data_IF_837918387098
#
_entry.id   IF_837918387098
#
_cell.length_a   1.000
_cell.length_b   1.000
_cell.length_c   1.000
_cell.angle_alpha   90.00
_cell.angle_beta   90.00
_cell.angle_gamma   90.00
#
_symmetry.space_group_name_H-M   'P 1'
#
loop_
_entity.id
_entity.type
_entity.pdbx_description
1 polymer ?
#
# COMPACT_ATOMS: atom_id res chain seq x y z
N UNK A 1 66.46 -43.50 -4.09
CA UNK A 1 66.59 -43.23 -2.42
C UNK A 1 67.55 -41.53 -2.81
N UNK A 2 66.55 -40.58 -2.57
CA UNK A 2 67.17 -39.03 -2.83
C UNK A 2 67.55 -38.73 -1.02
N UNK A 3 68.46 -37.41 -1.40
CA UNK A 3 69.20 -36.76 -0.49
C UNK A 3 70.34 -37.28 -0.49
N UNK A 4 71.87 -36.26 -0.88
CA UNK A 4 71.68 -35.25 0.22
C UNK A 4 72.27 -34.37 -0.87
N UNK A 5 72.68 -32.64 0.14
CA UNK A 5 73.87 -32.26 0.06
C UNK A 5 74.60 -31.63 -1.46
N UNK A 6 74.85 -30.48 -1.21
CA UNK A 6 75.87 -29.40 -0.55
C UNK A 6 75.97 -27.94 -1.19
N UNK A 7 75.85 -26.63 -0.55
CA UNK A 7 76.36 -25.50 -0.11
C UNK A 7 77.09 -24.93 -1.38
N UNK A 8 77.26 -23.73 -1.74
CA UNK A 8 77.84 -22.92 -2.36
C UNK A 8 77.53 -21.37 -2.14
N UNK A 9 77.90 -20.76 -1.03
CA UNK A 9 78.32 -19.74 -1.05
C UNK A 9 79.65 -19.54 -0.68
N UNK A 10 79.93 -18.68 -1.22
CA UNK A 10 80.47 -16.99 -0.93
C UNK A 10 81.12 -15.96 -2.11
N UNK A 11 80.87 -14.80 -1.60
CA UNK A 11 81.93 -14.08 -1.85
C UNK A 11 81.14 -12.56 -1.22
N UNK A 12 81.37 -11.99 -0.05
CA UNK A 12 82.59 -11.15 -0.05
C UNK A 12 82.29 -9.76 -0.46
N UNK A 13 81.76 -8.44 -0.01
CA UNK A 13 81.79 -8.21 1.22
C UNK A 13 81.31 -6.25 0.73
N UNK A 14 81.20 -4.91 1.57
CA UNK A 14 81.34 -5.31 2.90
C UNK A 14 80.25 -4.34 3.40
N UNK A 15 79.75 -4.13 4.81
CA UNK A 15 79.25 -3.30 5.73
C UNK A 15 79.92 -1.53 5.90
N UNK A 16 79.61 -1.29 7.01
CA UNK A 16 78.10 -0.53 7.24
C UNK A 16 78.50 1.18 7.30
N UNK A 17 77.05 2.15 7.86
CA UNK A 17 76.65 2.98 8.84
C UNK A 17 76.40 4.15 7.29
N UNK A 18 75.17 5.10 8.59
CA UNK A 18 74.91 5.16 9.49
C UNK A 18 73.06 5.67 9.12
N UNK A 19 71.69 5.50 10.01
CA UNK A 19 70.86 6.80 10.18
C UNK A 19 70.25 7.26 9.13
N UNK A 20 69.24 6.50 9.00
CA UNK A 20 67.63 7.31 8.89
C UNK A 20 66.43 5.86 8.60
N UNK A 21 65.63 5.80 9.76
CA UNK A 21 64.57 5.44 10.28
C UNK A 21 63.65 5.18 8.67
N UNK A 22 63.44 4.18 7.80
CA UNK A 22 62.56 4.72 6.79
C UNK A 22 60.99 4.50 7.99
N UNK A 23 60.10 5.67 7.90
CA UNK A 23 58.49 5.14 8.41
C UNK A 23 58.00 4.44 8.19
N UNK A 24 56.91 3.56 9.14
CA UNK A 24 56.64 2.27 8.69
C UNK A 24 55.07 2.56 7.63
N UNK A 25 55.31 1.60 7.02
CA UNK A 25 53.97 1.93 5.08
C UNK A 25 52.85 1.90 6.29
N UNK A 26 52.23 3.17 5.75
CA UNK A 26 50.82 3.41 5.89
C UNK A 26 49.71 2.81 5.68
N UNK A 27 49.11 2.09 6.07
CA UNK A 27 47.64 1.32 5.40
C UNK A 27 46.87 1.90 5.15
N UNK A 28 46.46 1.15 3.62
CA UNK A 28 45.65 1.95 2.41
C UNK A 28 44.30 2.72 3.21
N UNK A 29 44.13 3.95 2.98
CA UNK A 29 43.32 5.11 3.47
C UNK A 29 42.25 4.17 2.84
N UNK A 30 41.04 4.02 4.17
CA UNK A 30 39.68 3.51 3.66
C UNK A 30 38.36 4.68 2.62
N UNK A 31 38.79 3.76 1.29
CA UNK A 31 37.96 4.62 0.72
C UNK A 31 36.38 4.26 0.91
N UNK A 32 35.71 5.00 1.36
CA UNK A 32 34.39 5.49 2.09
C UNK A 32 33.90 6.02 1.10
N UNK A 33 32.57 5.02 -0.13
CA UNK A 33 31.90 5.33 -0.75
C UNK A 33 31.12 6.81 -0.70
N UNK A 34 31.70 8.11 -1.65
CA UNK A 34 31.12 9.60 -1.80
C UNK A 34 29.59 9.35 -1.91
N UNK A 35 28.91 9.11 -0.92
CA UNK A 35 27.31 9.46 -1.30
C UNK A 35 26.90 10.66 -1.91
N UNK A 36 26.99 10.75 -3.36
CA UNK A 36 26.56 11.94 -4.16
C UNK A 36 25.16 11.91 -3.51
N UNK A 37 24.81 13.36 -3.24
CA UNK A 37 23.44 13.73 -2.91
C UNK A 37 23.14 14.60 -4.22
N UNK A 38 21.92 14.27 -5.04
CA UNK A 38 21.43 14.91 -6.22
C UNK A 38 20.52 15.88 -5.42
N UNK A 39 20.74 16.78 -5.01
CA UNK A 39 19.99 18.44 -4.83
C UNK A 39 19.86 19.18 -6.34
N UNK A 40 18.13 19.69 -5.83
CA UNK A 40 17.08 20.48 -5.20
C UNK A 40 16.12 19.58 -5.91
N UNK A 41 15.34 18.92 -4.80
CA UNK A 41 13.91 18.59 -4.96
C UNK A 41 13.34 19.82 -3.88
N UNK A 42 13.60 20.83 -4.04
CA UNK A 42 13.05 22.27 -3.59
C UNK A 42 11.87 22.85 -4.42
N UNK A 43 12.07 22.92 -5.65
CA UNK A 43 11.20 23.47 -6.55
C UNK A 43 9.76 22.82 -6.84
N UNK A 44 9.55 21.72 -6.24
CA UNK A 44 8.37 20.46 -6.43
C UNK A 44 7.42 20.62 -5.28
N UNK A 45 8.19 20.46 -4.32
CA UNK A 45 7.84 20.38 -2.71
C UNK A 45 7.04 21.86 -2.61
N UNK A 46 7.43 22.91 -3.21
CA UNK A 46 6.72 24.54 -3.16
C UNK A 46 5.58 24.50 -4.62
N UNK A 47 5.57 23.76 -5.41
CA UNK A 47 4.24 23.64 -6.43
C UNK A 47 3.14 22.68 -5.63
N UNK A 48 3.90 21.86 -5.13
CA UNK A 48 2.60 20.82 -4.52
C UNK A 48 1.84 21.34 -3.32
N UNK A 49 2.76 22.61 -2.68
CA UNK A 49 1.67 22.77 -1.33
C UNK A 49 1.10 24.00 -2.26
N UNK A 50 1.67 24.67 -2.93
CA UNK A 50 0.47 25.78 -3.66
C UNK A 50 -0.96 25.57 -4.38
N UNK A 51 -0.67 23.46 -4.78
CA UNK A 51 -2.00 23.28 -5.99
C UNK A 51 -2.85 22.44 -4.46
N UNK A 52 -2.16 22.28 -3.14
CA UNK A 52 -2.95 21.83 -1.71
C UNK A 52 -3.84 22.99 -1.17
N UNK A 53 -3.06 24.37 -1.12
CA UNK A 53 -3.98 25.65 -0.63
C UNK A 53 -5.25 25.80 -1.66
N UNK A 54 -4.82 26.21 -2.87
CA UNK A 54 -6.11 26.33 -3.94
C UNK A 54 -6.97 25.62 -4.02
N UNK A 55 -6.94 24.10 -3.73
CA UNK A 55 -8.16 23.41 -3.18
C UNK A 55 -8.86 23.06 -1.91
N UNK A 56 -8.03 23.47 -0.83
CA UNK A 56 -8.91 23.53 0.12
C UNK A 56 -10.50 24.96 0.53
N UNK A 57 -10.12 26.15 -0.28
CA UNK A 57 -10.84 26.96 -0.09
C UNK A 57 -12.34 26.78 -0.91
N UNK A 58 -12.60 25.87 -1.70
CA UNK A 58 -13.54 26.00 -2.57
C UNK A 58 -14.96 25.17 -2.35
N UNK A 59 -14.62 23.93 -1.45
CA UNK A 59 -15.84 23.28 -1.44
C UNK A 59 -16.51 23.08 -0.02
N UNK A 60 -17.15 24.50 0.53
CA UNK A 60 -17.80 24.09 1.12
C UNK A 60 -18.78 25.58 0.68
N UNK A 61 -19.86 25.44 -0.45
CA UNK A 61 -20.79 25.62 -0.90
C UNK A 61 -21.78 24.74 -0.44
N UNK A 62 -22.35 24.73 0.97
CA UNK A 62 -23.56 24.01 0.97
C UNK A 62 -24.59 24.51 -0.13
N UNK A 63 -25.29 23.64 -0.42
CA UNK A 63 -26.24 23.60 -0.87
C UNK A 63 -27.28 23.11 -0.13
N UNK A 64 -27.54 23.89 0.78
CA UNK A 64 -28.86 23.74 2.00
C UNK A 64 -29.68 24.63 0.91
N UNK A 65 -30.64 23.93 0.31
CA UNK A 65 -32.33 24.26 -0.20
C UNK A 65 -32.69 24.36 1.07
N UNK A 66 -33.09 25.76 1.38
CA UNK A 66 -33.49 26.09 2.38
C UNK A 66 -34.63 26.41 2.09
N UNK A 67 -35.68 25.22 1.83
CA UNK A 67 -37.27 24.69 1.65
C UNK A 67 -37.85 25.65 3.19
N UNK A 68 -37.73 26.87 2.90
CA UNK A 68 -38.99 27.28 3.89
C UNK A 68 -40.20 26.91 4.07
N UNK A 69 -41.07 26.09 4.75
CA UNK A 69 -42.78 25.82 4.52
C UNK A 69 -43.18 26.72 5.13
N UNK A 70 -44.48 27.76 4.96
CA UNK A 70 -45.26 28.43 5.59
C UNK A 70 -45.81 27.58 6.59
N UNK A 71 -45.36 28.12 7.68
CA UNK A 71 -45.98 27.96 9.17
C UNK A 71 -47.68 27.38 9.13
N UNK A 72 -47.62 26.33 9.60
CA UNK A 72 -48.75 25.39 10.10
C UNK A 72 -48.42 24.18 10.85
N UNK A 73 -48.28 24.11 12.03
CA UNK A 73 -48.33 22.33 12.60
C UNK A 73 -49.97 22.31 12.46
N UNK A 74 -49.87 21.12 12.31
CA UNK A 74 -49.76 20.00 13.60
C UNK A 74 -48.86 18.65 13.41
N UNK A 75 -48.53 17.84 14.21
CA UNK A 75 -48.31 16.92 14.05
C UNK A 75 -48.73 15.82 13.39
N UNK A 76 -48.11 14.95 12.53
CA UNK A 76 -48.32 13.69 11.78
C UNK A 76 -47.04 13.08 10.63
N UNK A 77 -46.76 12.10 11.40
CA UNK A 77 -46.21 11.15 10.28
C UNK A 77 -44.38 11.55 9.55
N UNK A 78 -43.32 11.75 10.05
CA UNK A 78 -41.97 11.93 9.55
C UNK A 78 -42.00 10.59 9.40
N UNK A 79 -41.49 9.57 9.81
CA UNK A 79 -41.25 8.58 9.53
C UNK A 79 -41.46 7.17 8.24
N UNK A 80 -40.79 8.07 6.91
CA UNK A 80 -40.46 7.68 6.11
C UNK A 80 -39.05 7.52 5.17
N UNK A 81 -38.99 8.97 5.11
CA UNK A 81 -38.38 9.39 3.82
C UNK A 81 -36.87 9.32 4.86
N UNK A 82 -36.13 9.57 6.00
CA UNK A 82 -34.95 9.94 6.97
C UNK A 82 -34.86 8.01 7.52
N UNK A 83 -35.74 7.22 7.52
CA UNK A 83 -35.45 5.81 7.85
C UNK A 83 -34.84 5.28 7.05
N UNK A 84 -34.75 5.24 6.08
CA UNK A 84 -34.35 4.25 4.60
C UNK A 84 -32.44 5.18 4.63
N UNK A 85 -32.47 6.27 4.55
CA UNK A 85 -31.02 6.94 4.52
C UNK A 85 -30.16 6.33 5.65
N UNK A 86 -31.05 6.36 7.00
CA UNK A 86 -30.31 6.14 8.28
C UNK A 86 -30.09 4.43 8.09
N UNK A 87 -31.06 4.19 7.80
CA UNK A 87 -30.95 2.42 7.88
C UNK A 87 -29.70 1.94 6.76
N UNK A 88 -29.41 2.73 5.55
CA UNK A 88 -28.75 2.46 4.66
C UNK A 88 -27.01 3.05 5.16
N UNK A 89 -26.98 3.81 5.86
CA UNK A 89 -25.51 4.28 6.60
C UNK A 89 -25.35 3.54 7.91
N UNK A 90 -26.60 2.84 8.63
CA UNK A 90 -26.54 1.85 9.50
C UNK A 90 -26.09 0.27 8.69
N UNK A 91 -26.22 -0.17 7.22
CA UNK A 91 -26.21 -1.42 6.90
C UNK A 91 -24.57 -0.94 6.76
N UNK A 92 -23.50 -0.52 6.62
CA UNK A 92 -22.40 0.02 6.69
C UNK A 92 -22.29 0.16 8.32
N UNK A 93 -22.41 -0.46 8.96
CA UNK A 93 -22.63 -0.44 10.20
C UNK A 93 -20.54 0.27 10.69
N UNK A 94 -19.85 -1.38 9.55
CA UNK A 94 -18.92 -1.50 10.34
C UNK A 94 -17.74 -0.28 9.46
N UNK A 95 -18.23 0.64 8.94
CA UNK A 95 -17.71 1.79 8.05
C UNK A 95 -16.90 1.72 7.11
N UNK A 96 -16.60 -0.41 6.26
CA UNK A 96 -15.97 -0.27 5.64
C UNK A 96 -16.36 0.35 4.02
N UNK A 97 -15.20 0.74 3.74
CA UNK A 97 -15.35 1.01 1.88
C UNK A 97 -14.34 -0.09 0.99
N UNK A 98 -14.61 -0.22 0.04
CA UNK A 98 -13.62 -0.82 -1.18
C UNK A 98 -13.49 -0.24 -2.25
N UNK A 99 -12.17 -0.06 -2.76
CA UNK A 99 -11.85 0.16 -4.34
C UNK A 99 -11.36 -0.99 -5.11
N UNK A 100 -11.57 -0.77 -6.26
CA UNK A 100 -11.02 -1.46 -7.16
C UNK A 100 -10.18 -1.36 -8.35
N UNK A 101 -8.72 -1.07 -8.22
CA UNK A 101 -8.11 -1.02 -9.60
C UNK A 101 -7.14 -2.09 -10.27
N UNK A 102 -7.44 -1.95 -11.70
CA UNK A 102 -6.53 -2.74 -12.83
C UNK A 102 -4.92 -1.87 -12.55
N UNK A 103 -4.50 -2.99 -12.36
CA UNK A 103 -2.56 -2.88 -12.28
C UNK A 103 -1.95 -2.94 -13.03
N UNK A 104 -2.60 -4.31 -13.69
CA UNK A 104 -1.78 -4.85 -15.46
C UNK A 104 -3.04 -5.54 -16.08
N UNK A 105 -2.69 -5.29 -17.49
CA UNK A 105 -3.49 -6.50 -18.55
C UNK A 105 -2.75 -6.76 -19.45
N UNK A 106 -3.24 -8.50 -19.57
CA UNK A 106 -1.91 -8.92 -20.38
C UNK A 106 -3.25 -9.99 -21.03
N UNK A 107 -2.57 -10.12 -22.24
CA UNK A 107 -3.02 -11.24 -22.95
C UNK A 107 -4.18 -12.63 -22.13
N UNK A 108 -5.07 -12.48 -21.98
CA UNK A 108 -6.11 -13.75 -21.24
C UNK A 108 -6.13 -13.34 -19.81
N UNK A 109 -5.14 -12.58 -18.99
CA UNK A 109 -4.95 -12.22 -17.98
C UNK A 109 -4.59 -10.95 -17.56
N UNK A 110 -5.31 -10.54 -16.14
CA UNK A 110 -4.81 -8.90 -15.21
C UNK A 110 -4.53 -9.71 -14.04
N UNK A 111 -4.05 -8.64 -13.60
CA UNK A 111 -3.66 -8.25 -12.69
C UNK A 111 -4.09 -6.55 -11.69
N UNK A 112 -4.94 -6.48 -10.67
CA UNK A 112 -5.53 -5.88 -9.80
C UNK A 112 -5.45 -5.97 -8.68
N UNK A 113 -5.73 -4.94 -8.29
CA UNK A 113 -5.78 -4.43 -6.30
C UNK A 113 -7.15 -4.06 -5.86
N UNK A 114 -7.42 -4.49 -4.53
CA UNK A 114 -8.62 -4.23 -3.87
C UNK A 114 -8.51 -3.57 -2.84
N UNK A 115 -8.33 -2.20 -2.62
CA UNK A 115 -8.32 -1.55 -1.12
C UNK A 115 -9.45 -1.68 -0.20
N UNK A 116 -9.34 -2.04 0.99
CA UNK A 116 -10.76 -2.32 1.77
C UNK A 116 -9.89 -1.01 2.67
N UNK A 117 -10.55 0.28 3.54
CA UNK A 117 -10.35 1.30 3.86
C UNK A 117 -11.11 1.25 5.21
N UNK A 118 -11.17 1.47 6.62
CA UNK A 118 -11.83 1.60 6.82
C UNK A 118 -12.72 3.08 7.49
N UNK A 119 -13.87 3.96 6.86
CA UNK A 119 -14.53 5.04 6.85
C UNK A 119 -14.99 5.41 8.17
N UNK A 120 -15.06 4.23 8.90
CA UNK A 120 -16.04 4.18 10.36
C UNK A 120 -15.25 5.11 11.19
N UNK A 121 -15.50 4.91 12.52
CA UNK A 121 -15.35 5.73 13.81
C UNK A 121 -14.69 4.71 14.79
N UNK A 122 -14.99 2.94 14.07
CA UNK A 122 -14.67 2.08 15.09
C UNK A 122 -13.31 1.40 14.27
N UNK A 123 -12.37 0.55 14.98
CA UNK A 123 -11.32 -0.09 14.54
C UNK A 123 -11.62 -1.12 14.50
N UNK A 124 -11.71 -2.03 12.98
CA UNK A 124 -12.06 -3.02 12.71
C UNK A 124 -11.22 -4.14 12.78
N UNK A 125 -11.71 -5.25 13.84
CA UNK A 125 -10.69 -6.17 13.60
C UNK A 125 -10.26 -7.53 12.75
N UNK A 126 -11.44 -7.88 12.44
CA UNK A 126 -11.65 -8.88 11.30
C UNK A 126 -12.49 -7.86 10.18
N UNK A 127 -11.87 -8.41 8.92
CA UNK A 127 -12.58 -8.14 7.48
C UNK A 127 -12.54 -9.22 6.78
N UNK A 128 -13.99 -9.73 5.67
CA UNK A 128 -13.69 -10.35 5.11
C UNK A 128 -14.33 -9.97 3.29
N UNK A 129 -13.98 -10.18 2.65
CA UNK A 129 -13.78 -9.78 1.15
C UNK A 129 -14.25 -11.05 0.34
N UNK A 130 -15.42 -10.91 -0.38
CA UNK A 130 -16.10 -11.61 -1.53
C UNK A 130 -16.72 -11.01 -2.52
N UNK A 131 -15.99 -10.78 -3.68
CA UNK A 131 -16.53 -10.94 -5.48
C UNK A 131 -16.24 -11.78 -6.40
N UNK A 132 -17.26 -11.32 -7.54
CA UNK A 132 -17.28 -11.90 -8.28
C UNK A 132 -17.03 -11.05 -10.08
N UNK A 133 -15.54 -11.54 -10.33
CA UNK A 133 -15.51 -10.67 -11.89
C UNK A 133 -15.85 -11.27 -13.11
N UNK A 134 -17.16 -10.88 -13.83
CA UNK A 134 -17.53 -11.39 -14.73
C UNK A 134 -16.82 -12.10 -16.02
N UNK A 135 -16.78 -13.06 -16.35
CA UNK A 135 -15.47 -13.62 -17.78
C UNK A 135 -14.24 -13.84 -16.63
N UNK A 136 -14.21 -13.93 -15.45
CA UNK A 136 -12.62 -13.87 -14.83
C UNK A 136 -13.13 -14.88 -13.80
N UNK A 137 -11.46 -15.62 -13.55
CA UNK A 137 -11.21 -16.39 -12.18
C UNK A 137 -10.16 -16.11 -11.84
N UNK A 138 -9.98 -15.58 -10.75
CA UNK A 138 -8.55 -15.12 -9.56
C UNK A 138 -8.21 -16.69 -9.27
N UNK A 139 -6.69 -16.64 -9.81
CA UNK A 139 -5.83 -18.07 -9.70
C UNK A 139 -4.87 -17.40 -8.22
N UNK A 140 -4.75 -16.18 -7.67
CA UNK A 140 -3.74 -15.98 -6.87
C UNK A 140 -4.22 -14.74 -6.37
N UNK A 141 -3.88 -14.28 -4.81
CA UNK A 141 -4.34 -13.20 -4.07
C UNK A 141 -3.27 -13.27 -2.83
N UNK A 142 -2.76 -11.44 -2.63
CA UNK A 142 -1.42 -11.40 -1.57
C UNK A 142 -1.99 -10.63 -0.60
N UNK A 143 -1.76 -10.07 0.57
CA UNK A 143 -2.25 -8.74 0.97
C UNK A 143 -3.26 -9.05 1.96
N UNK A 144 -3.73 -10.65 2.13
CA UNK A 144 -4.91 -11.07 2.26
C UNK A 144 -4.84 -12.60 2.94
N UNK A 145 -5.24 -12.96 4.09
CA UNK A 145 -5.70 -14.88 3.64
C UNK A 145 -6.54 -14.69 2.74
N UNK A 146 -6.45 -15.95 1.89
CA UNK A 146 -7.00 -16.93 1.06
C UNK A 146 -8.09 -17.80 1.32
N UNK A 147 -9.36 -17.75 1.43
CA UNK A 147 -10.54 -18.63 1.55
C UNK A 147 -10.57 -19.43 0.51
N UNK A 148 -11.17 -18.73 -0.28
CA UNK A 148 -11.37 -19.58 -1.97
C UNK A 148 -10.93 -18.45 -2.92
N UNK A 149 -10.55 -19.18 -4.28
CA UNK A 149 -10.29 -18.77 -5.53
C UNK A 149 -11.55 -19.13 -6.52
N UNK A 150 -10.87 -19.04 -7.68
CA UNK A 150 -12.05 -18.70 -9.07
C UNK A 150 -12.82 -17.73 -9.22
N UNK A 151 -14.16 -18.15 -9.72
CA UNK A 151 -15.03 -17.23 -10.06
C UNK A 151 -15.35 -16.88 -9.33
N UNK A 152 -15.72 -16.72 -7.82
CA UNK A 152 -16.05 -15.77 -6.71
C UNK A 152 -15.06 -15.90 -5.69
N UNK A 153 -14.18 -15.35 -6.10
CA UNK A 153 -12.92 -14.50 -4.95
C UNK A 153 -13.83 -14.76 -3.44
N UNK A 154 -12.55 -15.29 -2.44
CA UNK A 154 -13.07 -14.73 -1.40
C UNK A 154 -11.50 -14.90 -0.38
N UNK A 155 -11.36 -13.47 0.37
CA UNK A 155 -10.34 -12.96 0.91
C UNK A 155 -10.70 -12.51 2.48
N UNK A 156 -9.68 -12.40 3.52
CA UNK A 156 -10.27 -12.35 4.89
C UNK A 156 -8.67 -12.04 5.66
N UNK A 157 -8.67 -10.83 6.26
CA UNK A 157 -7.86 -10.49 7.34
C UNK A 157 -7.23 -11.87 7.83
N UNK A 158 -5.59 -11.34 7.68
CA UNK A 158 -4.63 -12.57 8.41
C UNK A 158 -5.37 -12.72 10.18
N UNK A 159 -5.05 -14.33 10.28
CA UNK A 159 -5.29 -14.22 11.88
C UNK A 159 -4.04 -13.03 13.25
N UNK A 160 -3.32 -13.17 12.36
CA UNK A 160 -2.07 -12.27 13.09
C UNK A 160 -2.02 -11.04 12.75
N UNK A 161 -2.69 -10.10 11.95
CA UNK A 161 -2.78 -8.41 11.35
C UNK A 161 -3.79 -8.07 12.60
N UNK A 162 -3.18 -6.75 12.69
CA UNK A 162 -3.89 -5.75 13.32
C UNK A 162 -4.83 -5.61 13.18
N UNK A 163 -5.73 -4.86 14.25
CA UNK A 163 -7.32 -4.34 13.67
C UNK A 163 -7.19 -3.26 12.80
N UNK A 164 -7.89 -3.02 11.98
CA UNK A 164 -8.21 -1.75 10.93
C UNK A 164 -8.37 -0.42 11.58
N UNK A 165 -7.64 0.10 12.24
CA UNK A 165 -8.07 1.69 12.34
C UNK A 165 -8.93 1.98 11.83
N UNK A 166 -9.90 3.38 12.08
CA UNK A 166 -10.63 4.44 11.65
C UNK A 166 -8.84 5.18 10.53
N UNK A 167 -9.69 5.27 9.44
CA UNK A 167 -8.64 5.88 8.16
C UNK A 167 -8.20 4.80 7.66
N UNK A 168 -7.46 4.21 8.30
CA UNK A 168 -6.79 2.99 7.56
C UNK A 168 -7.52 2.05 6.47
N UNK A 169 -6.15 1.92 5.75
CA UNK A 169 -6.48 0.89 4.48
C UNK A 169 -5.58 -0.45 4.56
N UNK A 170 -5.97 -1.21 3.77
CA UNK A 170 -5.08 -2.58 3.27
C UNK A 170 -4.94 -3.03 2.10
N UNK A 171 -4.28 -3.15 1.38
CA UNK A 171 -4.25 -3.53 -0.56
C UNK A 171 -4.11 -4.90 -0.27
N UNK A 172 -4.81 -5.26 -1.11
CA UNK A 172 -5.25 -6.64 -1.82
C UNK A 172 -4.96 -6.85 -2.86
N UNK A 173 -3.79 -7.96 -3.79
CA UNK A 173 -3.69 -7.63 -4.86
C UNK A 173 -3.82 -8.61 -5.35
N UNK A 174 -4.37 -9.16 -7.05
CA UNK A 174 -4.55 -10.41 -7.15
C UNK A 174 -4.26 -10.68 -8.51
N UNK A 175 -4.15 -11.94 -9.03
CA UNK A 175 -3.91 -11.87 -10.36
C UNK A 175 -5.22 -13.10 -10.77
N UNK A 176 -5.69 -12.78 -11.72
CA UNK A 176 -6.81 -13.92 -12.71
C UNK A 176 -6.70 -13.74 -14.03
N UNK A 177 -7.76 -15.02 -14.35
CA UNK A 177 -7.54 -15.37 -15.81
C UNK A 177 -8.78 -14.88 -16.55
N UNK A 178 -8.76 -14.18 -17.63
CA UNK A 178 -9.95 -13.89 -18.30
C UNK A 178 -9.71 -12.09 -18.62
N UNK A 179 -11.03 -11.86 -19.02
CA UNK A 179 -10.76 -10.13 -19.40
C UNK A 179 -10.87 -9.47 -18.42
N UNK A 180 -10.39 -8.17 -17.74
CA UNK A 180 -10.79 -7.24 -17.05
C UNK A 180 -12.07 -6.81 -16.84
N UNK A 181 -12.69 -6.42 -15.62
CA UNK A 181 -13.87 -6.07 -15.85
C UNK A 181 -14.32 -5.43 -14.46
N UNK A 182 -15.30 -4.13 -14.26
CA UNK A 182 -15.72 -4.46 -12.75
C UNK A 182 -16.43 -5.37 -12.38
N UNK A 183 -16.32 -6.00 -10.58
CA UNK A 183 -16.95 -6.69 -10.31
C UNK A 183 -18.22 -6.78 -10.43
N UNK A 184 -19.63 -7.76 -10.33
CA UNK A 184 -20.87 -7.93 -10.55
C UNK A 184 -21.17 -8.27 -9.31
N UNK A 185 -20.46 -8.72 -8.26
CA UNK A 185 -20.87 -9.19 -7.04
C UNK A 185 -20.23 -8.36 -6.40
N UNK A 186 -19.69 -7.64 -4.72
CA UNK A 186 -19.06 -7.50 -4.10
C UNK A 186 -19.77 -7.69 -2.63
N UNK A 187 -19.17 -8.42 -1.65
CA UNK A 187 -19.75 -8.42 -0.34
C UNK A 187 -18.40 -8.25 0.80
N UNK A 188 -18.35 -7.40 1.87
CA UNK A 188 -17.63 -7.03 2.75
C UNK A 188 -18.16 -7.64 3.97
N UNK A 189 -17.94 -8.39 4.82
CA UNK A 189 -18.50 -8.44 6.01
C UNK A 189 -20.00 -8.82 6.12
N UNK A 190 -20.13 -9.30 5.16
CA UNK A 190 -21.81 -9.68 4.68
C UNK A 190 -22.53 -8.56 4.08
N UNK A 191 -22.09 -7.38 3.97
CA UNK A 191 -23.03 -6.06 3.32
C UNK A 191 -22.19 -6.12 2.04
N UNK A 192 -23.16 -5.40 1.10
CA UNK A 192 -22.84 -5.30 -0.45
C UNK A 192 -21.93 -3.59 -0.12
N UNK A 193 -21.03 -3.95 -1.44
CA UNK A 193 -20.39 -2.97 -1.49
C UNK A 193 -21.12 -1.38 -2.59
N UNK A 194 -21.05 -0.50 -1.72
CA UNK A 194 -21.89 0.46 -2.68
C UNK A 194 -21.34 1.26 -3.73
N UNK A 195 -19.61 0.60 -3.78
CA UNK A 195 -19.04 1.66 -5.19
C UNK A 195 -17.99 -0.27 -5.61
N UNK A 196 -18.35 -0.42 -6.80
CA UNK A 196 -17.60 -1.21 -7.57
C UNK A 196 -17.54 -1.01 -8.95
#
# INVERSE_FOLDING_TARGET
MGRHTRFGEPDDDPPPGDDAALPPPQPPADERPRRRVPVPLLPILALTIAIGVVSYAYSTKQISLNFAPPAREPKAQGIHDSQVSQRRRSARADGLVVDFALLKRQAGAFTASVTVTNRGERAVRRWALAFTIPKARVVSATGAEVVALGRRAWVRSPGTAPALEPGASVRVVFRATGAPHSPSTCVLNRVTCDRI
#
